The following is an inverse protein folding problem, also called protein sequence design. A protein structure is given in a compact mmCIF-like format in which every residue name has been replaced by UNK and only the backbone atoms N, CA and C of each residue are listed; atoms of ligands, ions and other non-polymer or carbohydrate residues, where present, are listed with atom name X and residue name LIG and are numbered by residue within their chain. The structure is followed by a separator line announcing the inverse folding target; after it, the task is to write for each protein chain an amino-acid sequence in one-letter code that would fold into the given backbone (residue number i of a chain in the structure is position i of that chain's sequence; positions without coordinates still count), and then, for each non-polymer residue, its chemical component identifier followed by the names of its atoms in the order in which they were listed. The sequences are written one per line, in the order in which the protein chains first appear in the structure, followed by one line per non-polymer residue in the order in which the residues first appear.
data_IF_733066406250
#
_entry.id   IF_733066406250
#
_cell.length_a   1.000
_cell.length_b   1.000
_cell.length_c   1.000
_cell.angle_alpha   90.00
_cell.angle_beta   90.00
_cell.angle_gamma   90.00
#
_symmetry.space_group_name_H-M   'P 1'
#
loop_
_entity.id
_entity.type
_entity.pdbx_description
1 polymer ?
#
# COMPACT_ATOMS: atom_id res chain seq x y z
N UNK A 1 46.32 6.55 -5.44
CA UNK A 1 45.76 4.95 -5.16
C UNK A 1 44.38 4.34 -5.18
N UNK A 2 43.82 5.88 -4.56
CA UNK A 2 42.65 5.40 -3.28
C UNK A 2 41.39 5.53 -4.40
N UNK A 3 41.49 6.13 -5.82
CA UNK A 3 40.18 6.13 -6.24
C UNK A 3 39.56 4.74 -7.00
N UNK A 4 40.79 3.90 -7.25
CA UNK A 4 40.63 2.45 -7.73
C UNK A 4 39.98 1.52 -6.36
N UNK A 5 40.28 2.03 -5.24
CA UNK A 5 40.09 0.83 -4.01
C UNK A 5 38.59 1.25 -3.41
N UNK A 6 37.94 2.83 -3.72
CA UNK A 6 36.41 3.23 -3.70
C UNK A 6 35.32 2.68 -4.66
N UNK A 7 36.14 2.40 -5.90
CA UNK A 7 35.40 1.51 -7.10
C UNK A 7 35.26 0.53 -6.88
N UNK A 8 36.04 0.28 -6.76
CA UNK A 8 36.66 -1.73 -6.18
C UNK A 8 34.57 -2.36 -5.13
N UNK A 9 35.20 -1.21 -3.76
CA UNK A 9 34.02 -1.08 -3.20
C UNK A 9 32.60 -0.87 -3.25
N UNK A 10 32.36 -0.36 -4.45
CA UNK A 10 31.02 0.17 -4.75
C UNK A 10 30.51 -0.83 -5.53
N UNK A 11 31.09 -1.36 -6.98
CA UNK A 11 30.65 -2.09 -7.06
C UNK A 11 30.59 -3.61 -6.66
N UNK A 12 31.01 -3.93 -5.43
CA UNK A 12 31.04 -5.11 -4.04
C UNK A 12 29.43 -4.71 -3.81
N UNK A 13 29.06 -3.56 -3.31
CA UNK A 13 27.93 -3.16 -2.59
C UNK A 13 27.02 -3.40 -3.80
N UNK A 14 26.87 -2.62 -4.82
CA UNK A 14 26.09 -3.11 -5.89
C UNK A 14 25.87 -3.95 -6.01
N UNK A 15 26.54 -5.55 -6.37
CA UNK A 15 26.48 -6.51 -6.09
C UNK A 15 25.59 -7.02 -5.24
N UNK A 16 26.15 -6.93 -4.42
CA UNK A 16 24.97 -7.66 -3.51
C UNK A 16 23.64 -6.93 -3.15
N UNK A 17 23.16 -5.79 -3.34
CA UNK A 17 22.32 -4.89 -3.14
C UNK A 17 21.87 -5.60 -4.41
N UNK A 18 21.82 -5.79 -5.82
CA UNK A 18 20.60 -6.15 -6.93
C UNK A 18 20.44 -8.08 -6.49
N UNK A 19 21.60 -8.74 -5.87
CA UNK A 19 21.48 -10.19 -5.36
C UNK A 19 20.02 -10.26 -4.14
N UNK A 20 20.25 -9.59 -3.14
CA UNK A 20 19.12 -8.90 -2.05
C UNK A 20 17.97 -8.43 -2.47
N UNK A 21 17.38 -7.72 -3.76
CA UNK A 21 16.47 -6.81 -4.83
C UNK A 21 15.93 -8.43 -5.11
N UNK A 22 16.52 -8.78 -5.73
CA UNK A 22 16.34 -10.41 -6.54
C UNK A 22 15.57 -11.27 -5.76
N UNK A 23 15.94 -11.38 -4.49
CA UNK A 23 15.84 -12.59 -3.60
C UNK A 23 14.28 -11.79 -3.01
N UNK A 24 14.13 -11.01 -2.66
CA UNK A 24 13.26 -10.19 -2.29
C UNK A 24 11.98 -9.98 -3.30
N UNK A 25 12.08 -9.87 -4.11
CA UNK A 25 11.28 -9.78 -5.51
C UNK A 25 10.58 -11.12 -5.55
N UNK A 26 11.35 -12.22 -5.57
CA UNK A 26 11.26 -13.61 -5.76
C UNK A 26 10.33 -14.13 -4.30
N UNK A 27 10.81 -13.24 -3.25
CA UNK A 27 9.59 -13.72 -2.41
C UNK A 27 8.23 -13.15 -2.36
N UNK A 28 7.99 -11.95 -2.90
CA UNK A 28 7.42 -10.99 -3.36
C UNK A 28 5.93 -12.42 -3.99
N UNK A 29 6.77 -12.44 -5.16
CA UNK A 29 6.22 -12.65 -6.64
C UNK A 29 5.83 -14.14 -5.99
N UNK A 30 6.29 -15.20 -4.84
CA UNK A 30 5.88 -16.27 -4.08
C UNK A 30 4.72 -16.20 -3.81
N UNK A 31 4.17 -15.10 -2.42
CA UNK A 31 3.66 -14.80 -1.96
C UNK A 31 2.38 -14.67 -2.66
N UNK A 32 2.60 -13.66 -3.75
CA UNK A 32 1.54 -13.44 -4.61
C UNK A 32 0.99 -14.66 -5.15
N UNK A 33 1.53 -16.05 -5.87
CA UNK A 33 1.01 -16.85 -6.14
C UNK A 33 0.32 -17.78 -5.28
N UNK A 34 0.91 -17.75 -4.18
CA UNK A 34 0.01 -17.94 -2.51
C UNK A 34 -1.75 -17.78 -2.74
N UNK A 35 -1.62 -16.76 -2.81
CA UNK A 35 -2.76 -15.70 -2.64
C UNK A 35 -4.00 -15.57 -3.91
N UNK A 36 -3.03 -15.89 -5.15
CA UNK A 36 -3.43 -16.63 -6.60
C UNK A 36 -4.28 -17.71 -6.25
N UNK A 37 -3.44 -18.99 -5.84
CA UNK A 37 -3.87 -20.04 -5.45
C UNK A 37 -5.32 -20.43 -4.69
N UNK A 38 -5.07 -19.40 -3.41
CA UNK A 38 -6.63 -19.10 -2.25
C UNK A 38 -7.90 -18.62 -3.09
N UNK A 39 -7.11 -17.29 -4.21
CA UNK A 39 -8.56 -17.36 -4.57
C UNK A 39 -9.24 -18.10 -5.55
N UNK A 40 -8.56 -18.64 -6.52
CA UNK A 40 -9.04 -20.37 -7.21
C UNK A 40 -9.80 -21.25 -6.18
N UNK A 41 -9.46 -21.45 -5.44
CA UNK A 41 -9.49 -22.48 -4.16
C UNK A 41 -10.78 -22.16 -3.62
N UNK A 42 -11.23 -20.32 -3.17
CA UNK A 42 -11.95 -20.23 -2.38
C UNK A 42 -13.57 -20.29 -3.88
N UNK A 43 -13.18 -19.31 -5.11
CA UNK A 43 -13.87 -19.83 -6.30
C UNK A 43 -14.86 -20.76 -6.44
N UNK A 44 -13.94 -22.05 -7.13
CA UNK A 44 -13.75 -23.34 -7.26
C UNK A 44 -15.32 -23.95 -6.00
N UNK A 45 -14.61 -23.54 -3.88
CA UNK A 45 -15.64 -23.79 -3.49
C UNK A 45 -17.09 -23.39 -3.09
N UNK A 46 -16.52 -21.93 -3.45
CA UNK A 46 -18.15 -20.68 -3.24
C UNK A 46 -19.02 -21.78 -4.38
N UNK A 47 -18.88 -21.72 -5.77
CA UNK A 47 -19.15 -22.74 -6.92
C UNK A 47 -20.38 -23.99 -6.82
N UNK A 48 -19.17 -24.88 -6.18
CA UNK A 48 -19.83 -26.21 -5.84
C UNK A 48 -21.00 -25.93 -4.59
N UNK A 49 -20.71 -24.80 -3.83
CA UNK A 49 -21.40 -24.96 -2.28
C UNK A 49 -22.83 -24.47 -2.75
N UNK A 50 -22.64 -23.69 -4.04
CA UNK A 50 -23.92 -22.59 -4.79
C UNK A 50 -24.66 -23.48 -5.38
N UNK A 51 -24.22 -24.91 -6.15
CA UNK A 51 -24.52 -26.07 -6.80
C UNK A 51 -25.36 -26.85 -5.75
N UNK A 52 -25.08 -26.84 -4.71
CA UNK A 52 -25.56 -28.06 -3.37
C UNK A 52 -26.74 -27.40 -2.30
N UNK A 53 -27.28 -25.79 -3.05
CA UNK A 53 -27.39 -25.03 -1.99
C UNK A 53 -27.48 -25.01 -0.35
N UNK A 54 -26.19 -25.04 -0.36
CA UNK A 54 -25.69 -24.94 0.89
C UNK A 54 -24.92 -23.55 0.97
N UNK A 55 -25.45 -23.37 2.15
CA UNK A 55 -24.77 -21.78 2.89
C UNK A 55 -23.90 -22.41 3.86
N UNK A 56 -21.76 -21.13 3.72
CA UNK A 56 -21.31 -21.75 4.31
C UNK A 56 -20.03 -20.63 4.27
N UNK A 57 -19.82 -20.12 5.67
CA UNK A 57 -18.89 -19.24 6.37
C UNK A 57 -17.58 -19.67 6.84
N UNK A 58 -17.88 -20.94 7.91
CA UNK A 58 -16.32 -21.56 7.93
C UNK A 58 -15.19 -21.55 7.43
N UNK A 59 -15.23 -22.22 6.14
CA UNK A 59 -14.19 -22.16 5.31
C UNK A 59 -13.43 -21.22 4.65
N UNK A 60 -14.21 -20.38 4.24
CA UNK A 60 -14.37 -18.97 3.80
C UNK A 60 -13.39 -18.09 4.68
N UNK A 61 -14.00 -18.18 5.96
CA UNK A 61 -13.27 -17.10 7.08
C UNK A 61 -11.59 -17.69 6.88
N UNK A 62 -11.28 -18.96 7.10
CA UNK A 62 -9.77 -19.34 7.24
C UNK A 62 -9.24 -18.61 6.03
N UNK A 63 -9.78 -19.21 4.77
CA UNK A 63 -9.03 -18.27 3.71
C UNK A 63 -9.10 -17.04 3.40
N UNK A 64 -10.10 -16.45 3.70
CA UNK A 64 -9.93 -14.27 4.05
C UNK A 64 -9.13 -13.81 5.22
N UNK A 65 -8.92 -15.16 5.94
CA UNK A 65 -7.87 -14.72 6.93
C UNK A 65 -6.39 -15.17 6.56
N UNK A 66 -6.32 -16.05 5.65
CA UNK A 66 -4.93 -16.37 4.89
C UNK A 66 -4.59 -15.33 3.73
N UNK A 67 -5.27 -14.44 3.07
CA UNK A 67 -5.25 -13.74 2.20
C UNK A 67 -4.81 -12.63 2.75
N UNK A 68 -5.28 -11.97 4.08
CA UNK A 68 -5.06 -10.44 5.37
C UNK A 68 -3.79 -11.43 5.57
N UNK A 69 -3.36 -11.85 6.00
CA UNK A 69 -1.81 -12.18 6.73
C UNK A 69 -1.03 -11.97 5.37
N UNK A 70 -0.79 -12.88 4.33
CA UNK A 70 -0.07 -12.79 3.19
C UNK A 70 0.31 -11.78 2.69
N UNK A 71 -0.42 -10.79 2.61
CA UNK A 71 -1.17 -9.39 1.87
C UNK A 71 -0.14 -8.32 3.12
N UNK A 72 -0.36 -8.93 4.55
CA UNK A 72 0.37 -7.91 5.14
C UNK A 72 2.04 -8.36 4.74
N UNK A 73 2.48 -10.02 4.55
CA UNK A 73 3.43 -10.22 4.79
C UNK A 73 4.20 -9.54 3.31
N UNK A 74 3.36 -9.08 2.16
CA UNK A 74 3.67 -8.66 1.10
C UNK A 74 4.20 -7.26 1.09
N UNK A 75 3.24 -6.68 2.46
CA UNK A 75 3.58 -5.15 2.16
C UNK A 75 4.99 -4.87 3.22
N UNK A 76 5.37 -5.90 4.00
CA UNK A 76 6.60 -5.81 4.61
C UNK A 76 7.36 -6.19 3.69
N UNK A 77 7.61 -6.93 2.88
CA UNK A 77 8.63 -7.30 2.35
C UNK A 77 9.21 -6.00 0.87
N UNK A 78 7.87 -5.64 0.53
CA UNK A 78 8.03 -4.19 -0.22
C UNK A 78 8.56 -3.50 0.14
N UNK A 79 8.11 -3.51 1.13
CA UNK A 79 8.82 -1.96 2.83
C UNK A 79 10.36 -2.39 2.37
N UNK A 80 10.81 -3.36 2.52
CA UNK A 80 11.97 -3.52 2.85
C UNK A 80 12.95 -3.79 1.41
N UNK A 81 12.32 -3.58 0.14
CA UNK A 81 12.80 -4.11 -0.41
C UNK A 81 12.76 -2.68 -1.77
N UNK A 82 12.19 -1.09 -0.85
CA UNK A 82 11.91 0.24 -1.25
C UNK A 82 13.33 0.47 0.07
N UNK A 83 13.44 0.21 1.21
CA UNK A 83 14.92 0.39 1.94
C UNK A 83 16.31 0.08 1.08
N UNK A 84 15.89 -1.46 0.59
CA UNK A 84 17.55 -2.31 0.31
C UNK A 84 17.49 -1.35 -1.33
N UNK A 85 16.96 -0.85 -2.10
CA UNK A 85 16.83 0.10 -3.18
C UNK A 85 17.40 2.07 -2.81
N UNK A 86 16.62 2.39 -1.20
CA UNK A 86 17.77 3.48 -0.76
C UNK A 86 16.34 4.21 -1.33
N UNK A 87 14.78 4.00 -1.68
CA UNK A 87 13.66 4.73 -2.39
C UNK A 87 12.49 4.53 -1.71
N UNK A 88 11.72 5.99 -1.36
CA UNK A 88 10.30 5.67 -0.93
C UNK A 88 9.40 6.31 -2.47
N UNK A 89 8.06 5.99 -2.32
CA UNK A 89 7.26 5.96 -3.23
C UNK A 89 6.43 7.22 -3.57
N UNK A 90 6.42 8.01 -4.16
CA UNK A 90 5.57 9.33 -4.10
C UNK A 90 4.45 8.83 -4.01
N UNK A 91 3.45 9.46 -2.63
CA UNK A 91 2.08 9.49 -2.34
C UNK A 91 1.14 9.78 -2.91
N UNK A 92 1.42 11.27 -4.29
CA UNK A 92 0.76 11.49 -5.15
C UNK A 92 0.69 10.66 -6.47
N UNK A 93 1.64 10.18 -7.28
CA UNK A 93 1.96 9.25 -8.24
C UNK A 93 2.09 8.04 -8.21
N UNK A 94 2.64 7.71 -7.22
CA UNK A 94 3.62 6.04 -6.93
C UNK A 94 4.56 5.70 -7.50
N UNK A 95 5.41 6.73 -8.02
CA UNK A 95 6.59 6.72 -8.64
C UNK A 95 7.67 6.60 -7.35
N UNK A 96 8.55 5.19 -7.85
CA UNK A 96 9.65 5.42 -6.82
C UNK A 96 10.94 6.30 -6.65
N UNK A 97 11.58 7.22 -6.07
CA UNK A 97 12.01 8.48 -5.58
C UNK A 97 12.94 8.41 -4.47
N UNK A 98 14.13 8.38 -4.60
CA UNK A 98 15.38 8.39 -3.85
C UNK A 98 14.66 9.34 -2.51
N UNK A 99 15.30 8.70 -1.50
CA UNK A 99 14.58 9.03 -0.19
C UNK A 99 15.29 10.88 0.44
N UNK A 100 16.55 11.12 -0.25
CA UNK A 100 16.84 12.54 -0.17
C UNK A 100 16.62 13.44 -1.34
N UNK A 101 15.50 13.60 -1.71
CA UNK A 101 15.35 14.38 -3.03
C UNK A 101 13.81 15.05 -2.30
N UNK A 102 13.84 16.25 -2.57
CA UNK A 102 12.48 17.27 -2.21
C UNK A 102 11.25 16.93 -3.27
N UNK A 103 11.44 16.84 -4.28
CA UNK A 103 10.35 16.66 -5.29
C UNK A 103 10.45 15.73 -6.00
N UNK A 104 9.02 15.16 -6.36
CA UNK A 104 9.14 14.19 -7.51
C UNK A 104 9.16 14.34 -8.67
N UNK A 105 10.44 13.79 -9.33
CA UNK A 105 10.87 13.99 -10.60
C UNK A 105 10.10 13.64 -11.58
N UNK A 106 8.83 13.18 -11.64
CA UNK A 106 7.61 12.61 -12.25
C UNK A 106 6.55 13.49 -12.62
N UNK A 107 6.24 13.70 -11.25
CA UNK A 107 4.76 14.86 -11.07
C UNK A 107 4.87 16.04 -10.33
N UNK A 108 6.20 16.42 -9.85
CA UNK A 108 6.67 17.35 -9.11
C UNK A 108 5.89 17.82 -7.78
N UNK A 109 5.23 16.82 -7.17
CA UNK A 109 5.27 16.74 -5.78
C UNK A 109 6.32 16.98 -4.66
N UNK A 110 6.33 17.70 -3.92
CA UNK A 110 7.28 17.33 -3.12
C UNK A 110 6.90 16.09 -2.02
N UNK A 111 7.76 15.60 -1.48
CA UNK A 111 8.32 13.99 -0.96
C UNK A 111 8.69 14.50 0.44
N UNK A 112 8.66 15.52 1.13
CA UNK A 112 8.68 15.66 2.33
C UNK A 112 7.24 15.59 3.23
N UNK A 113 7.66 14.58 4.45
CA UNK A 113 6.37 14.21 4.97
C UNK A 113 6.48 14.94 6.11
N UNK A 114 5.51 16.29 6.08
CA UNK A 114 4.81 16.50 6.93
C UNK A 114 3.50 16.30 7.01
N UNK A 115 2.88 15.24 7.51
CA UNK A 115 1.26 15.22 7.61
C UNK A 115 1.28 16.85 8.19
N UNK A 116 0.33 17.50 7.56
CA UNK A 116 -0.43 18.15 7.56
C UNK A 116 -1.30 17.72 8.39
N UNK A 117 -1.11 17.70 9.74
CA UNK A 117 -2.57 17.39 10.41
C UNK A 117 -3.06 18.69 10.37
N UNK A 118 -3.59 19.23 9.69
CA UNK A 118 -5.21 20.34 9.35
C UNK A 118 -5.55 19.45 10.55
N UNK A 119 -5.52 19.88 11.67
CA UNK A 119 -6.82 20.07 12.61
C UNK A 119 -7.64 21.01 12.06
N UNK A 120 -8.55 20.30 10.94
CA UNK A 120 -9.60 20.46 9.95
C UNK A 120 -11.03 20.38 11.31
N UNK A 121 -11.28 21.17 12.44
CA UNK A 121 -12.31 20.51 13.06
C UNK A 121 -13.56 20.58 11.75
N UNK A 122 -13.78 19.63 11.89
CA UNK A 122 -15.13 18.79 10.79
C UNK A 122 -16.48 18.69 12.00
N UNK A 123 -17.30 19.02 11.29
CA UNK A 123 -18.47 18.82 12.02
C UNK A 123 -19.31 17.46 10.98
N UNK A 124 -20.72 16.69 11.54
CA UNK A 124 -21.38 15.74 10.88
C UNK A 124 -22.75 16.53 10.44
N UNK A 125 -22.41 16.55 8.99
CA UNK A 125 -24.32 16.71 8.82
C UNK A 125 -25.45 16.50 8.99
N UNK A 126 -26.48 17.02 9.78
CA UNK A 126 -27.20 16.32 10.83
C UNK A 126 -28.26 15.54 10.05
N UNK A 127 -28.29 15.80 8.71
CA UNK A 127 -29.12 15.23 7.82
C UNK A 127 -28.69 13.80 7.31
N UNK A 128 -27.65 14.27 6.53
CA UNK A 128 -27.63 12.87 5.82
C UNK A 128 -25.63 12.39 6.49
N UNK A 129 -24.83 12.60 7.25
CA UNK A 129 -23.98 11.98 7.87
C UNK A 129 -22.11 12.42 7.25
N UNK A 130 -22.48 13.31 6.20
CA UNK A 130 -21.22 13.81 5.66
C UNK A 130 -20.87 14.74 6.44
N UNK A 131 -19.04 14.17 6.97
CA UNK A 131 -18.41 14.88 7.05
C UNK A 131 -17.95 16.55 6.27
N UNK A 132 -18.51 17.33 6.89
CA UNK A 132 -18.46 18.55 6.55
C UNK A 132 -16.97 19.78 7.15
N UNK A 133 -16.89 20.77 6.51
CA UNK A 133 -15.76 21.67 7.10
C UNK A 133 -16.92 22.62 8.68
N UNK A 134 -15.94 22.68 9.46
CA UNK A 134 -16.74 23.68 10.42
C UNK A 134 -16.99 24.93 9.85
N UNK A 135 -16.51 25.35 9.61
CA UNK A 135 -17.14 27.25 8.49
C UNK A 135 -18.08 26.67 6.92
N UNK A 136 -18.48 25.25 6.67
CA UNK A 136 -19.27 25.32 6.05
C UNK A 136 -20.99 25.55 6.15
N UNK A 137 -21.12 26.60 5.41
CA UNK A 137 -22.98 27.06 5.90
C UNK A 137 -23.71 25.53 5.13
N UNK A 138 -23.40 25.10 4.05
CA UNK A 138 -23.87 24.22 3.52
C UNK A 138 -23.65 22.73 3.13
N UNK A 139 -24.26 21.67 3.50
CA UNK A 139 -23.52 20.82 3.29
C UNK A 139 -23.26 20.14 1.94
N UNK A 140 -22.06 20.00 1.39
CA UNK A 140 -22.01 19.62 -0.23
C UNK A 140 -22.75 19.18 -0.97
N UNK A 141 -22.94 17.75 -0.17
CA UNK A 141 -23.39 16.58 -0.26
C UNK A 141 -25.00 16.68 -0.69
N UNK A 142 -25.47 17.45 0.47
CA UNK A 142 -27.41 17.16 0.35
C UNK A 142 -27.86 18.50 0.35
N UNK A 143 -26.49 19.64 0.76
CA UNK A 143 -27.42 20.95 0.04
C UNK A 143 -28.06 21.89 0.99
N UNK A 144 -27.95 20.68 2.27
CA UNK A 144 -28.97 21.30 3.82
C UNK A 144 -27.72 22.46 4.13
N UNK A 145 -28.44 23.46 5.47
CA UNK A 145 -27.78 24.18 5.69
C UNK A 145 -27.24 23.76 7.19
N UNK A 146 -26.05 24.23 7.41
CA UNK A 146 -25.72 23.31 8.65
C UNK A 146 -25.83 24.26 9.92
N UNK A 147 -25.94 23.85 11.11
CA UNK A 147 -26.92 24.44 11.93
C UNK A 147 -25.22 24.30 12.94
N UNK A 148 -24.77 25.07 13.91
CA UNK A 148 -23.62 25.03 14.58
C UNK A 148 -24.38 23.98 15.80
#
# INVERSE_FOLDING_TARGET
MDFLRNVTKDIGKMSGQLVETTKLSAKINSEENKIRKIYTELGEQMYKDFQHGESFKEPYMVMFSDISIIKSNIAQLRKELLDVKGVVLCKNCGQEVKRDVTFCAKCGSRMDETEVKHNINQKNCHQCGAVVAEDSKYCPECGILIKD
#
